data_IF_555970187080
#
_entry.id   IF_555970187080
#
_cell.length_a   1.000
_cell.length_b   1.000
_cell.length_c   1.000
_cell.angle_alpha   90.00
_cell.angle_beta   90.00
_cell.angle_gamma   90.00
#
_symmetry.space_group_name_H-M   'P 1'
#
loop_
_entity.id
_entity.type
_entity.pdbx_description
1 polymer ?
#
# COMPACT_ATOMS: atom_id res chain seq x y z
N UNK A 1 9.81 17.88 0.32
CA UNK A 1 9.39 15.97 -0.21
C UNK A 1 8.35 15.68 0.43
N UNK A 2 7.71 14.97 -0.05
CA UNK A 2 6.12 14.54 -0.28
C UNK A 2 6.27 12.95 -0.80
N UNK A 3 6.00 12.00 0.33
CA UNK A 3 5.59 10.77 0.22
C UNK A 3 4.32 10.46 0.74
N UNK A 4 3.26 9.49 -0.07
CA UNK A 4 2.05 9.42 0.41
C UNK A 4 1.60 7.65 0.11
N UNK A 5 1.05 6.98 1.07
CA UNK A 5 0.73 6.06 1.19
C UNK A 5 -0.86 5.69 0.80
N UNK A 6 -1.12 5.30 -0.67
CA UNK A 6 -2.84 5.15 -0.78
C UNK A 6 -3.21 3.55 -0.43
N UNK A 7 -3.55 3.38 0.64
CA UNK A 7 -4.33 1.76 1.45
C UNK A 7 -5.34 1.74 1.05
N UNK A 8 -6.72 2.60 0.74
CA UNK A 8 -8.04 2.62 0.70
C UNK A 8 -8.42 3.17 -0.05
N UNK A 9 -8.45 2.95 -1.33
CA UNK A 9 -9.08 3.98 -2.53
C UNK A 9 -10.16 3.23 -3.16
N UNK A 10 -10.74 1.97 -2.66
CA UNK A 10 -11.79 1.71 -3.72
C UNK A 10 -12.92 2.31 -3.37
N UNK A 11 -13.30 2.57 -4.67
CA UNK A 11 -14.89 3.65 -4.72
C UNK A 11 -14.62 4.07 -6.04
N UNK A 12 -15.76 5.02 -6.58
CA UNK A 12 -15.91 5.99 -7.60
C UNK A 12 -15.19 6.95 -7.66
N UNK A 13 -14.50 7.68 -8.17
CA UNK A 13 -13.57 8.46 -7.87
C UNK A 13 -14.71 9.86 -7.26
N UNK A 14 -14.04 10.48 -6.24
CA UNK A 14 -14.01 12.07 -5.15
C UNK A 14 -15.74 10.73 -4.41
N UNK A 15 -15.65 9.47 -4.25
CA UNK A 15 -16.11 8.98 -3.17
C UNK A 15 -15.34 7.88 -2.92
N UNK A 16 -14.31 7.86 -2.39
CA UNK A 16 -13.46 6.55 -2.37
C UNK A 16 -12.81 7.83 -0.80
N UNK A 17 -13.05 6.63 0.38
CA UNK A 17 -12.54 7.06 1.14
C UNK A 17 -11.39 7.26 1.71
N UNK A 18 -9.83 6.99 0.85
CA UNK A 18 -8.68 7.38 0.37
C UNK A 18 -8.70 7.94 -1.07
N UNK A 19 -8.01 8.87 -1.10
CA UNK A 19 -7.54 9.86 -2.49
C UNK A 19 -6.87 8.85 -3.30
N UNK A 20 -7.46 8.78 -4.41
CA UNK A 20 -6.97 7.69 -5.66
C UNK A 20 -5.61 8.58 -6.53
N UNK A 21 -6.18 9.47 -6.37
CA UNK A 21 -5.07 11.02 -7.56
C UNK A 21 -4.02 10.78 -6.63
N UNK A 22 -2.74 10.52 -7.43
CA UNK A 22 -1.38 11.04 -6.67
C UNK A 22 -1.66 12.76 -6.19
N UNK A 23 -0.55 12.99 -5.34
CA UNK A 23 -0.84 13.95 -4.82
C UNK A 23 0.78 14.04 -3.93
N UNK A 24 1.93 13.57 -4.03
CA UNK A 24 2.79 13.61 -3.52
C UNK A 24 4.42 13.50 -4.60
N UNK A 25 5.52 13.45 -4.29
CA UNK A 25 6.68 13.27 -5.10
C UNK A 25 6.71 11.90 -5.00
N UNK A 26 6.30 10.76 -4.35
CA UNK A 26 6.18 9.22 -4.39
C UNK A 26 5.30 8.85 -4.09
N UNK A 27 3.88 8.63 -4.89
CA UNK A 27 2.59 7.60 -3.94
C UNK A 27 2.62 5.94 -4.47
N UNK A 28 2.48 5.50 -3.05
CA UNK A 28 2.85 4.29 -3.18
C UNK A 28 1.83 3.99 -2.63
N UNK A 29 1.04 2.74 -3.24
CA UNK A 29 0.03 1.61 -3.66
C UNK A 29 -0.08 0.73 -3.52
N UNK A 30 0.25 0.33 -2.16
CA UNK A 30 -0.02 -1.17 -1.20
C UNK A 30 -1.01 -2.19 -2.24
N UNK A 31 -0.98 -3.31 -2.53
CA UNK A 31 -1.37 -4.34 -2.88
C UNK A 31 -2.52 -3.33 -4.25
N UNK A 32 -2.01 -2.59 -4.90
CA UNK A 32 -2.75 -1.61 -5.91
C UNK A 32 -3.44 -0.80 -5.20
N UNK A 33 -3.51 -0.64 -3.75
CA UNK A 33 -4.46 0.53 -2.84
C UNK A 33 -5.79 0.35 -2.69
N UNK A 34 -6.47 0.06 -3.52
CA UNK A 34 -7.98 -0.57 -3.01
C UNK A 34 -8.46 -0.70 -2.10
N UNK A 35 -7.64 -2.28 -1.64
CA UNK A 35 -7.84 -3.10 -0.24
C UNK A 35 -6.20 -3.77 0.17
N UNK A 36 -6.66 -3.73 1.65
CA UNK A 36 -5.50 -4.65 1.78
C UNK A 36 -5.90 -5.95 2.63
N UNK A 37 -4.60 -6.74 2.27
CA UNK A 37 -4.88 -8.40 2.84
C UNK A 37 -4.96 -8.16 4.17
N UNK A 38 -6.18 -9.15 4.96
CA UNK A 38 -6.77 -9.27 6.12
C UNK A 38 -7.64 -8.30 6.19
N UNK A 39 -8.09 -7.29 5.50
CA UNK A 39 -9.00 -6.21 5.72
C UNK A 39 -10.45 -6.34 4.59
N UNK A 40 -10.62 -8.31 4.46
CA UNK A 40 -11.64 -8.14 3.55
C UNK A 40 -13.19 -8.25 4.33
N UNK A 41 -14.21 -8.33 3.43
CA UNK A 41 -15.59 -9.03 3.79
C UNK A 41 -15.45 -10.13 4.98
N UNK A 42 -14.49 -11.56 4.42
CA UNK A 42 -14.21 -12.40 5.01
C UNK A 42 -13.81 -12.63 6.58
N UNK A 43 -12.87 -11.86 6.66
CA UNK A 43 -12.58 -11.41 8.30
C UNK A 43 -12.82 -10.78 8.63
N UNK A 44 -14.28 -9.54 8.45
CA UNK A 44 -15.55 -8.88 8.94
C UNK A 44 -16.29 -9.98 9.46
N UNK A 45 -16.59 -11.01 8.62
CA UNK A 45 -17.96 -11.84 9.00
C UNK A 45 -17.11 -12.38 10.29
N UNK A 46 -15.71 -12.87 10.33
CA UNK A 46 -14.85 -13.52 11.46
C UNK A 46 -15.12 -12.52 12.59
N UNK A 47 -14.60 -11.53 12.58
CA UNK A 47 -14.95 -10.46 13.42
C UNK A 47 -16.41 -9.97 14.18
N UNK A 48 -17.43 -10.18 13.63
CA UNK A 48 -18.57 -9.49 13.58
C UNK A 48 -19.00 -11.10 14.42
N UNK A 49 -18.66 -12.09 13.65
CA UNK A 49 -19.21 -13.53 14.62
C UNK A 49 -18.52 -13.74 16.17
N UNK A 50 -17.26 -13.13 16.23
CA UNK A 50 -16.48 -13.45 17.56
C UNK A 50 -16.54 -11.90 18.49
N UNK A 51 -17.34 -11.03 18.31
CA UNK A 51 -16.99 -9.83 18.98
C UNK A 51 -18.55 -9.05 18.64
N UNK A 52 -19.42 -9.66 17.49
CA UNK A 52 -21.17 -8.76 17.64
C UNK A 52 -20.87 -7.06 16.48
N UNK A 53 -21.78 -6.91 16.10
CA UNK A 53 -21.90 -5.85 15.45
C UNK A 53 -21.84 -4.53 16.02
N UNK A 54 -20.96 -4.05 17.10
CA UNK A 54 -20.52 -3.01 17.58
C UNK A 54 -19.38 -2.22 17.20
N UNK A 55 -18.35 -3.52 16.47
CA UNK A 55 -17.15 -3.05 16.00
C UNK A 55 -16.93 -3.13 13.98
N UNK A 56 -18.02 -2.61 13.43
CA UNK A 56 -18.19 -2.65 12.19
C UNK A 56 -17.66 -1.38 11.25
N UNK A 57 -17.52 -0.63 12.42
CA UNK A 57 -16.64 0.88 12.37
C UNK A 57 -15.24 0.87 12.03
N UNK A 58 -14.70 -0.41 12.99
CA UNK A 58 -13.16 -0.70 12.56
C UNK A 58 -12.47 -1.23 11.57
N UNK A 59 -13.79 -2.05 10.98
CA UNK A 59 -13.53 -3.17 9.42
C UNK A 59 -13.40 -2.00 8.29
N UNK A 60 -14.38 -0.84 8.40
CA UNK A 60 -14.29 -0.14 7.38
C UNK A 60 -12.86 0.42 7.35
N UNK A 61 -12.53 0.86 8.81
CA UNK A 61 -11.20 1.67 8.82
C UNK A 61 -9.44 0.57 8.83
N UNK A 62 -9.95 -0.62 8.61
CA UNK A 62 -8.86 -1.54 8.66
C UNK A 62 -8.19 -1.25 7.54
N UNK A 63 -8.49 -0.81 6.31
CA UNK A 63 -7.65 -1.06 5.16
C UNK A 63 -7.29 0.84 5.05
N UNK A 64 -7.91 1.33 5.47
CA UNK A 64 -7.17 2.97 5.65
C UNK A 64 -6.19 2.98 6.74
N UNK A 65 -5.92 2.45 8.02
CA UNK A 65 -5.14 2.58 8.94
C UNK A 65 -4.28 1.64 8.34
N UNK A 66 -4.04 0.60 7.72
CA UNK A 66 -3.32 -0.05 7.05
C UNK A 66 -1.75 0.99 6.98
N UNK A 67 -2.11 2.27 6.34
CA UNK A 67 -1.35 3.21 5.83
C UNK A 67 -0.25 3.50 7.28
N UNK A 68 -0.90 3.34 8.13
CA UNK A 68 0.03 3.95 9.41
C UNK A 68 0.85 2.58 10.23
N UNK A 69 0.28 1.81 9.79
CA UNK A 69 1.10 0.24 10.36
C UNK A 69 2.19 0.17 9.39
N UNK A 70 1.94 0.19 8.23
CA UNK A 70 2.70 0.24 7.19
C UNK A 70 4.10 1.03 7.50
N UNK A 71 3.62 2.70 7.90
CA UNK A 71 4.86 3.52 8.31
C UNK A 71 5.47 2.84 9.55
N UNK A 72 4.60 2.27 10.35
CA UNK A 72 5.33 1.79 11.87
C UNK A 72 6.22 0.63 11.33
N UNK A 73 5.76 -0.09 10.16
CA UNK A 73 6.69 -1.41 9.82
C UNK A 73 8.08 -0.95 9.59
N UNK A 74 7.92 0.28 9.04
CA UNK A 74 9.09 0.50 7.97
C UNK A 74 10.33 1.10 8.93
N UNK A 75 9.52 2.11 10.53
CA UNK A 75 10.08 2.33 11.55
C UNK A 75 11.11 1.05 12.01
N UNK A 76 10.43 0.08 12.68
CA UNK A 76 10.65 -0.83 13.31
C UNK A 76 11.49 -1.91 12.76
N UNK A 77 11.47 -1.88 11.16
CA UNK A 77 12.78 -2.62 10.52
C UNK A 77 13.35 -1.91 9.27
N UNK A 78 14.35 -1.24 9.92
CA UNK A 78 14.95 -0.19 9.35
C UNK A 78 15.97 -1.51 8.23
N UNK A 79 16.52 -2.15 8.93
CA UNK A 79 17.50 -2.95 7.71
C UNK A 79 16.95 -3.71 6.74
N UNK A 80 15.74 -4.13 6.64
CA UNK A 80 14.76 -4.77 6.03
C UNK A 80 13.89 -4.29 5.07
N UNK A 81 13.44 -2.77 4.63
CA UNK A 81 12.65 -2.57 4.02
C UNK A 81 11.65 -2.81 2.89
N UNK A 82 10.73 -2.36 3.05
CA UNK A 82 9.35 -3.20 1.77
C UNK A 82 10.17 -2.88 0.14
N UNK A 83 9.62 -3.09 -0.25
CA UNK A 83 10.59 -2.45 -2.18
C UNK A 83 8.92 -2.19 -2.57
N UNK A 84 9.46 -1.25 -3.49
CA UNK A 84 7.70 -0.49 -4.38
C UNK A 84 8.53 -0.04 -5.51
N UNK A 85 7.47 -0.60 -6.50
CA UNK A 85 8.37 -0.74 -7.73
C UNK A 85 7.19 0.46 -8.74
N UNK A 86 7.91 1.18 -9.16
CA UNK A 86 7.51 2.54 -9.93
C UNK A 86 6.75 1.56 -11.60
N UNK A 87 5.59 2.14 -11.50
CA UNK A 87 4.44 0.97 -12.56
C UNK A 87 3.76 2.13 -13.18
N UNK A 88 2.94 2.08 -14.50
CA UNK A 88 2.65 3.00 -15.25
C UNK A 88 0.46 2.24 -14.55
N UNK A 89 0.29 1.50 -14.55
CA UNK A 89 -0.85 0.65 -13.99
C UNK A 89 -0.85 -0.23 -12.77
N UNK A 90 -1.76 -0.77 -11.75
CA UNK A 90 -1.65 -1.82 -10.89
C UNK A 90 -1.67 -3.21 -11.54
N UNK A 91 -2.48 -3.42 -13.08
CA UNK A 91 -2.59 -4.28 -13.83
C UNK A 91 -1.48 -4.58 -14.40
N UNK A 92 -0.57 -3.57 -14.81
CA UNK A 92 0.56 -3.70 -15.75
C UNK A 92 1.71 -4.41 -14.53
N UNK A 93 1.42 -3.70 -13.07
CA UNK A 93 2.18 -4.36 -11.95
C UNK A 93 2.14 -6.00 -11.53
N UNK A 94 1.03 -5.83 -11.40
CA UNK A 94 0.34 -7.52 -11.11
C UNK A 94 0.87 -9.09 -12.62
N UNK A 95 0.90 -8.40 -13.73
CA UNK A 95 1.54 -8.78 -14.98
C UNK A 95 3.42 -9.04 -14.11
N UNK A 96 3.69 -8.53 -13.59
CA UNK A 96 4.76 -8.73 -12.90
C UNK A 96 5.87 -8.03 -14.35
N UNK A 97 5.14 -7.02 -14.75
CA UNK A 97 6.35 -6.11 -15.93
C UNK A 97 6.92 -5.08 -15.49
N UNK A 98 6.81 -5.03 -14.48
CA UNK A 98 7.52 -3.53 -13.33
C UNK A 98 8.24 -3.80 -12.00
N UNK A 99 9.31 -4.94 -12.13
CA UNK A 99 10.31 -5.31 -11.05
C UNK A 99 11.60 -4.55 -11.04
N UNK A 100 12.23 -3.54 -11.84
CA UNK A 100 13.48 -2.72 -12.41
C UNK A 100 13.27 -1.76 -11.35
N UNK A 101 14.56 -1.79 -10.70
CA UNK A 101 15.13 -1.20 -9.71
C UNK A 101 16.07 0.42 -10.24
N UNK A 102 16.52 0.31 -11.63
CA UNK A 102 17.04 1.05 -12.72
C UNK A 102 16.78 2.77 -13.06
N UNK A 103 17.32 3.54 -12.33
CA UNK A 103 17.09 5.10 -12.80
C UNK A 103 15.51 5.28 -11.80
N UNK A 104 16.26 4.75 -10.30
CA UNK A 104 15.12 5.17 -9.21
C UNK A 104 13.71 4.73 -9.38
N UNK A 105 13.58 3.37 -10.18
CA UNK A 105 12.29 2.58 -10.29
C UNK A 105 12.12 1.91 -9.41
N UNK A 106 12.92 1.40 -8.19
CA UNK A 106 11.91 1.59 -7.32
C UNK A 106 12.33 2.08 -5.81
N UNK A 107 11.77 2.13 -4.92
CA UNK A 107 12.29 2.83 -4.08
C UNK A 107 11.92 1.78 -2.52
N UNK A 108 11.92 2.38 -1.60
CA UNK A 108 11.72 2.10 0.15
C UNK A 108 10.28 2.58 -0.34
N UNK A 109 9.72 1.36 0.61
CA UNK A 109 8.33 1.92 1.45
C UNK A 109 8.57 2.75 2.86
N UNK A 110 7.92 3.48 3.07
CA UNK A 110 8.40 4.34 4.53
C UNK A 110 9.41 5.27 5.06
N UNK A 111 9.90 5.33 6.40
CA UNK A 111 10.87 5.87 6.71
C UNK A 111 12.15 6.69 6.29
N UNK A 112 12.69 5.05 5.12
CA UNK A 112 14.23 4.87 4.88
C UNK A 112 13.88 4.94 3.15
N UNK A 113 12.66 5.73 3.07
CA UNK A 113 12.21 6.39 1.66
C UNK A 113 13.72 6.83 0.87
N UNK A 114 13.62 6.97 -0.47
CA UNK A 114 15.02 7.92 -0.98
C UNK A 114 13.79 9.22 -1.46
N UNK A 115 14.44 10.19 -0.90
CA UNK A 115 13.24 11.28 -1.16
C UNK A 115 13.62 11.90 -2.64
N UNK A 116 13.66 11.24 -3.67
CA UNK A 116 13.34 11.63 -5.49
C UNK A 116 12.61 12.61 -5.55
N UNK A 117 13.05 13.62 -6.13
CA UNK A 117 11.55 14.32 -6.62
C UNK A 117 11.74 14.43 -8.02
N UNK A 118 10.53 13.95 -8.87
CA UNK A 118 10.49 13.96 -9.81
C UNK A 118 9.72 14.88 -10.85
N UNK A 119 9.88 15.71 -12.36
CA UNK A 119 8.92 16.82 -12.41
C UNK A 119 7.26 15.76 -12.83
N UNK A 120 7.04 15.01 -12.79
CA UNK A 120 5.82 14.24 -12.26
C UNK A 120 5.59 12.98 -11.36
N UNK A 121 4.39 13.25 -10.63
CA UNK A 121 4.62 11.83 -9.28
C UNK A 121 4.68 10.71 -10.05
N UNK A 122 5.31 9.69 -8.98
CA UNK A 122 5.64 8.77 -9.54
C UNK A 122 4.95 7.66 -8.55
N UNK A 123 3.81 6.88 -9.51
CA UNK A 123 3.05 5.61 -9.01
C UNK A 123 4.02 4.44 -8.69
N UNK A 124 3.61 4.21 -7.36
CA UNK A 124 4.52 2.88 -7.09
C UNK A 124 3.70 2.01 -6.00
N UNK A 125 3.97 0.83 -6.83
CA UNK A 125 3.32 -0.28 -6.23
C UNK A 125 3.93 -1.65 -5.64
N UNK A 126 3.84 -2.55 -4.57
CA UNK A 126 4.00 -3.83 -4.12
C UNK A 126 2.86 -4.05 -3.64
N UNK A 127 3.62 -5.58 -3.11
CA UNK A 127 2.17 -6.80 -2.67
C UNK A 127 2.96 -6.67 -0.98
N UNK A 128 1.97 -6.76 -0.16
CA UNK A 128 2.22 -7.16 1.55
C UNK A 128 1.61 -8.54 2.04
N UNK A 129 1.83 -8.40 3.24
CA UNK A 129 1.65 -9.65 3.86
C UNK A 129 0.40 -8.87 4.15
N UNK A 130 -0.88 -9.70 5.33
CA UNK A 130 -1.41 -9.54 6.24
C UNK A 130 -1.68 -8.70 7.23
N UNK A 131 -0.71 -9.10 8.20
CA UNK A 131 0.28 -8.99 9.47
C UNK A 131 1.59 -8.60 9.12
N UNK A 132 1.93 -7.76 10.25
CA UNK A 132 3.14 -7.25 10.70
C UNK A 132 4.49 -8.41 11.04
N UNK A 133 5.92 -8.61 10.35
CA UNK A 133 6.25 -7.25 9.06
C UNK A 133 5.71 -8.29 8.33
N UNK A 134 5.50 -6.61 7.22
CA UNK A 134 4.58 -6.81 5.96
C UNK A 134 5.24 -7.35 4.77
N UNK A 135 6.53 -6.81 4.90
CA UNK A 135 7.36 -7.27 3.95
C UNK A 135 7.52 -8.73 2.99
N UNK A 136 7.54 -8.98 1.51
CA UNK A 136 7.47 -10.27 0.69
C UNK A 136 8.29 -10.16 -0.47
N UNK A 137 8.61 -11.07 -1.45
CA UNK A 137 9.78 -10.77 -1.77
C UNK A 137 8.55 -10.75 -3.14
N UNK A 138 9.09 -9.65 -4.54
CA UNK A 138 8.27 -10.10 -5.78
C UNK A 138 9.14 -10.96 -6.69
N UNK A 139 8.18 -12.10 -7.47
CA UNK A 139 8.95 -12.29 -8.94
C UNK A 139 8.27 -12.18 -9.86
N UNK A 140 8.95 -12.11 -10.98
CA UNK A 140 8.00 -12.34 -12.30
C UNK A 140 8.64 -13.87 -12.98
N UNK A 141 7.56 -14.77 -13.78
CA UNK A 141 7.80 -15.90 -14.12
C UNK A 141 7.46 -15.83 -15.48
#
# INVERSE_FOLDING_TARGET
FVDVLHTFTRGSPGRSIGIQKPVGHVDIYPNGGTFQPGCNIGEAIRVIAARGLGDVDQLVKCSHERSIHLFIDSLLNEENPSKAYRCNSKEAFEKGLCLSCRKNRCNNLGYEINKVRAKRSSKMYLKTRSQMPYKVFHYQV
#
